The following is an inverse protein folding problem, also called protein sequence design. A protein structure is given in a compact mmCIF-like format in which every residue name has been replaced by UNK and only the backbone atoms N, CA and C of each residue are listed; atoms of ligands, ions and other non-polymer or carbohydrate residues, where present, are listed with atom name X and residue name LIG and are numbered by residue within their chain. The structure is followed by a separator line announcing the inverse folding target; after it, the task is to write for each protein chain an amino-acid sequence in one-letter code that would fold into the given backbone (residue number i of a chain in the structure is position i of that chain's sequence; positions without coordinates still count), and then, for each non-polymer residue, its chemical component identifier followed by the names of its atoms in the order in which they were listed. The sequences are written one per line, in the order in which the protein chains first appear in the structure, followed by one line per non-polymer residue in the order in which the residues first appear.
data_IF_659088687421
#
_entry.id   IF_659088687421
#
_cell.length_a   1.000
_cell.length_b   1.000
_cell.length_c   1.000
_cell.angle_alpha   90.00
_cell.angle_beta   90.00
_cell.angle_gamma   90.00
#
_symmetry.space_group_name_H-M   'P 1'
#
loop_
_entity.id
_entity.type
_entity.pdbx_description
1 polymer ?
#
# COMPACT_ATOMS: atom_id res chain seq x y z
N UNK A 1 15.51 20.46 20.28
CA UNK A 1 15.29 20.45 18.76
C UNK A 1 14.17 19.52 18.92
N UNK A 2 13.36 19.54 17.68
CA UNK A 2 12.21 18.90 17.51
C UNK A 2 12.39 18.61 16.14
N UNK A 3 12.10 17.50 15.64
CA UNK A 3 11.92 16.82 14.11
C UNK A 3 10.64 16.20 14.18
N UNK A 4 9.82 16.97 12.82
CA UNK A 4 8.83 16.30 12.49
C UNK A 4 8.99 15.14 11.14
N UNK A 5 8.65 13.70 11.48
CA UNK A 5 8.95 13.17 9.82
C UNK A 5 7.56 12.86 9.31
N UNK A 6 7.69 12.47 8.12
CA UNK A 6 6.53 12.48 7.55
C UNK A 6 6.54 11.06 7.08
N UNK A 7 5.57 10.22 7.41
CA UNK A 7 5.56 8.75 7.08
C UNK A 7 4.24 8.25 6.15
N UNK A 8 4.04 7.51 5.06
CA UNK A 8 3.33 6.76 4.05
C UNK A 8 2.94 5.27 4.30
N UNK A 9 2.29 5.03 4.90
CA UNK A 9 1.77 3.82 4.54
C UNK A 9 1.96 3.00 3.10
N UNK A 10 2.26 2.10 3.06
CA UNK A 10 2.58 1.72 1.77
C UNK A 10 2.37 0.26 1.80
N UNK A 11 1.54 -0.81 0.37
CA UNK A 11 1.87 -2.15 0.07
C UNK A 11 3.11 -2.61 0.23
N UNK A 12 3.18 -3.51 1.05
CA UNK A 12 4.36 -4.47 1.45
C UNK A 12 5.07 -4.85 0.13
N UNK A 13 6.62 -4.60 0.27
CA UNK A 13 7.37 -4.72 -1.22
C UNK A 13 7.21 -6.20 -1.30
N UNK A 14 6.67 -7.56 -0.85
CA UNK A 14 6.96 -8.23 -0.78
C UNK A 14 5.04 -8.97 -1.66
N UNK A 15 4.35 -8.54 -1.60
CA UNK A 15 3.19 -8.61 -1.88
C UNK A 15 3.23 -8.28 -3.51
N UNK A 16 2.51 -9.67 -3.92
CA UNK A 16 2.08 -9.16 -5.80
C UNK A 16 0.81 -8.56 -5.72
N UNK A 17 1.25 -7.46 -6.23
CA UNK A 17 -0.14 -6.52 -6.24
C UNK A 17 -1.01 -7.64 -7.71
N UNK A 18 -2.22 -7.17 -7.54
CA UNK A 18 -3.18 -7.24 -8.55
C UNK A 18 -3.88 -6.64 -8.86
N UNK A 19 -4.92 -5.86 -10.33
CA UNK A 19 -5.70 -5.37 -10.49
C UNK A 19 -7.03 -5.86 -10.22
N UNK A 20 -7.59 -4.56 -10.21
CA UNK A 20 -9.39 -5.06 -9.55
C UNK A 20 -9.64 -5.40 -11.07
N UNK A 21 -10.79 -6.19 -10.91
CA UNK A 21 -11.22 -7.05 -12.47
C UNK A 21 -12.20 -5.75 -13.55
N UNK A 22 -12.74 -4.46 -12.51
CA UNK A 22 -13.07 -3.21 -13.50
C UNK A 22 -12.28 -2.09 -13.76
N UNK A 23 -10.82 -1.83 -13.29
CA UNK A 23 -9.66 -1.31 -14.08
C UNK A 23 -9.39 -0.05 -12.91
N UNK A 24 -10.43 -0.15 -12.09
CA UNK A 24 -10.30 0.95 -11.42
C UNK A 24 -9.23 1.17 -10.58
N UNK A 25 -8.40 -0.13 -9.81
CA UNK A 25 -6.95 0.01 -8.97
C UNK A 25 -6.63 -1.06 -9.00
N UNK A 26 -5.78 -0.99 -7.44
CA UNK A 26 -5.34 -2.45 -7.07
C UNK A 26 -6.24 -3.15 -5.86
N UNK A 27 -6.53 -4.50 -5.31
CA UNK A 27 -6.81 -4.85 -4.90
C UNK A 27 -5.95 -5.30 -3.37
N UNK A 28 -6.46 -4.69 -2.47
CA UNK A 28 -6.06 -4.25 -1.13
C UNK A 28 -6.97 -5.19 0.20
N UNK A 29 -7.73 -5.47 -0.09
CA UNK A 29 -8.78 -6.46 0.69
C UNK A 29 -7.77 -7.51 1.80
N UNK A 30 -6.69 -8.07 0.93
CA UNK A 30 -5.85 -9.21 1.45
C UNK A 30 -4.28 -8.87 1.25
N UNK A 31 -4.02 -7.74 1.45
CA UNK A 31 -2.43 -7.55 1.25
C UNK A 31 -2.10 -6.94 2.35
N UNK A 32 -0.86 -7.01 2.83
CA UNK A 32 -0.18 -6.28 3.93
C UNK A 32 0.66 -5.35 3.24
N UNK A 33 0.38 -4.07 3.95
CA UNK A 33 1.02 -2.71 4.53
C UNK A 33 1.58 -2.62 5.64
N UNK A 34 2.93 -1.90 4.83
CA UNK A 34 4.05 -1.69 5.96
C UNK A 34 4.82 -0.34 5.39
#
# INVERSE_FOLDING_TARGET
MKVLACIKRVVDYNVKVRVKADNSGVDLANVKMS
#
